data_IF_801883557874
#
_entry.id   IF_801883557874
#
_cell.length_a   1.000
_cell.length_b   1.000
_cell.length_c   1.000
_cell.angle_alpha   90.00
_cell.angle_beta   90.00
_cell.angle_gamma   90.00
#
_symmetry.space_group_name_H-M   'P 1'
#
loop_
_entity.id
_entity.type
_entity.pdbx_description
1 polymer ?
#
# COMPACT_ATOMS: atom_id res chain seq x y z
N UNK A 1 -0.54 -14.55 -12.28
CA UNK A 1 -1.04 -13.46 -11.15
C UNK A 1 -2.47 -13.36 -11.50
N UNK A 2 -2.85 -14.01 -11.14
CA UNK A 2 -4.58 -13.68 -11.26
C UNK A 2 -5.51 -13.57 -9.78
N UNK A 3 -4.94 -12.80 -8.69
CA UNK A 3 -5.90 -12.96 -7.04
C UNK A 3 -6.21 -11.46 -7.20
N UNK A 4 -5.58 -10.70 -7.80
CA UNK A 4 -5.63 -9.17 -7.49
C UNK A 4 -7.32 -8.42 -7.83
N UNK A 5 -8.37 -9.04 -8.80
CA UNK A 5 -9.05 -8.64 -9.09
C UNK A 5 -10.49 -8.36 -8.07
N UNK A 6 -10.39 -9.72 -7.47
CA UNK A 6 -12.04 -10.17 -6.44
C UNK A 6 -11.57 -9.58 -5.05
N UNK A 7 -10.69 -8.98 -4.93
CA UNK A 7 -10.36 -7.74 -3.18
C UNK A 7 -11.32 -6.78 -4.01
N UNK A 8 -11.20 -5.71 -4.80
CA UNK A 8 -11.91 -4.15 -5.15
C UNK A 8 -13.18 -4.68 -5.60
N UNK A 9 -13.74 -5.78 -6.31
CA UNK A 9 -14.89 -5.95 -6.38
C UNK A 9 -15.87 -6.36 -4.61
N UNK A 10 -15.29 -7.12 -3.94
CA UNK A 10 -15.89 -7.01 -2.19
C UNK A 10 -15.55 -5.46 -1.78
N UNK A 11 -15.25 -4.77 -1.69
CA UNK A 11 -15.06 -3.60 -1.09
C UNK A 11 -15.94 -2.36 -2.04
N UNK A 12 -16.15 -2.75 -2.61
CA UNK A 12 -17.35 -1.28 -3.66
C UNK A 12 -18.54 -2.06 -3.42
N UNK A 13 -19.05 -3.30 -3.37
CA UNK A 13 -20.12 -3.89 -2.32
C UNK A 13 -20.29 -3.08 -0.81
N UNK A 14 -19.26 -2.97 -0.18
CA UNK A 14 -19.71 -2.81 0.98
C UNK A 14 -19.67 -1.31 1.01
N UNK A 15 -19.35 -0.14 -0.17
CA UNK A 15 -19.36 1.00 0.11
C UNK A 15 -20.99 1.34 -0.40
N UNK A 16 -21.12 0.41 -1.53
CA UNK A 16 -23.08 0.93 -2.05
C UNK A 16 -23.81 0.29 -0.88
N UNK A 17 -23.44 -0.74 -0.27
CA UNK A 17 -24.34 -0.76 0.89
C UNK A 17 -24.47 -0.25 2.02
N UNK A 18 -23.15 0.91 2.25
CA UNK A 18 -23.16 1.82 3.29
C UNK A 18 -23.85 2.91 2.81
N UNK A 19 -23.91 3.49 1.64
CA UNK A 19 -24.83 4.80 1.20
C UNK A 19 -26.16 4.03 1.16
N UNK A 20 -26.72 2.66 0.73
CA UNK A 20 -27.56 2.08 1.18
C UNK A 20 -28.66 2.26 2.46
N UNK A 21 -27.41 2.07 3.05
CA UNK A 21 -28.01 1.52 4.75
C UNK A 21 -28.15 3.51 5.18
N UNK A 22 -27.54 4.08 4.91
CA UNK A 22 -27.73 5.83 5.29
C UNK A 22 -28.22 6.56 4.86
N UNK A 23 -28.78 5.99 3.16
CA UNK A 23 -30.61 6.34 2.68
C UNK A 23 -31.24 5.91 3.61
N UNK A 24 -31.74 4.52 3.94
CA UNK A 24 -32.77 4.11 4.17
C UNK A 24 -33.00 4.28 6.12
N UNK A 25 -31.68 4.78 6.56
CA UNK A 25 -32.02 5.35 7.79
C UNK A 25 -32.79 7.10 7.33
N UNK A 26 -32.03 7.69 6.86
CA UNK A 26 -32.73 9.10 6.62
C UNK A 26 -33.95 9.28 6.20
N UNK A 27 -34.69 7.99 5.47
CA UNK A 27 -36.30 7.88 5.07
C UNK A 27 -36.95 7.67 6.11
N UNK A 28 -36.64 6.49 7.11
CA UNK A 28 -37.70 6.07 8.53
C UNK A 28 -38.01 7.80 9.43
N UNK A 29 -37.36 8.76 9.35
CA UNK A 29 -37.25 10.03 10.53
C UNK A 29 -38.42 10.95 10.16
N UNK A 30 -38.97 10.89 8.97
CA UNK A 30 -40.03 11.69 8.41
C UNK A 30 -41.44 11.59 8.41
N UNK A 31 -41.65 10.27 9.09
CA UNK A 31 -42.92 9.84 8.78
C UNK A 31 -43.50 9.39 10.06
N UNK A 32 -43.52 10.24 11.41
CA UNK A 32 -44.06 10.62 12.40
C UNK A 32 -43.40 12.00 13.22
N UNK A 33 -44.45 12.89 12.89
CA UNK A 33 -44.41 13.68 13.77
C UNK A 33 -45.55 14.53 12.75
N UNK A 34 -46.57 14.73 12.91
CA UNK A 34 -48.10 15.74 12.79
C UNK A 34 -47.92 16.19 14.27
N UNK A 35 -46.81 17.45 14.36
CA UNK A 35 -47.53 17.90 15.78
C UNK A 35 -47.13 19.74 15.39
N UNK A 36 -48.45 20.87 15.77
CA UNK A 36 -48.37 21.86 15.09
C UNK A 36 -47.51 23.38 15.54
N UNK A 37 -47.59 24.34 14.96
CA UNK A 37 -47.31 25.56 15.92
C UNK A 37 -46.07 25.57 16.99
N UNK A 38 -45.05 26.24 15.98
CA UNK A 38 -44.08 27.48 16.39
C UNK A 38 -43.61 27.57 17.74
N UNK A 39 -43.23 26.42 18.49
CA UNK A 39 -42.82 26.57 19.79
C UNK A 39 -40.85 26.43 19.71
N UNK A 40 -40.41 27.62 19.49
CA UNK A 40 -38.88 27.69 19.32
C UNK A 40 -38.17 27.34 20.49
N UNK A 41 -37.61 25.44 20.55
CA UNK A 41 -36.96 24.52 21.26
C UNK A 41 -35.58 25.61 22.30
N UNK A 42 -35.66 25.61 22.60
CA UNK A 42 -34.38 25.97 23.38
C UNK A 42 -32.81 25.23 23.29
N UNK A 43 -32.25 25.04 23.05
CA UNK A 43 -31.13 24.55 22.51
C UNK A 43 -30.58 23.97 23.72
N UNK A 44 -30.99 23.52 24.47
CA UNK A 44 -30.84 22.97 25.81
C UNK A 44 -31.34 21.76 26.15
N UNK A 45 -32.49 21.22 25.57
CA UNK A 45 -33.22 19.62 25.77
C UNK A 45 -32.51 18.47 24.75
N UNK A 46 -31.35 18.24 25.81
CA UNK A 46 -30.66 17.00 25.86
C UNK A 46 -31.69 16.05 25.21
N UNK A 47 -31.68 15.84 24.08
CA UNK A 47 -32.13 14.14 23.90
C UNK A 47 -32.30 12.56 25.01
N UNK A 48 -32.85 12.84 25.84
CA UNK A 48 -32.12 12.12 26.74
C UNK A 48 -32.64 10.60 26.49
N UNK A 49 -33.34 10.14 25.19
CA UNK A 49 -33.82 9.12 24.63
C UNK A 49 -32.51 7.93 24.95
N UNK A 50 -32.73 7.33 25.80
CA UNK A 50 -31.43 6.29 26.13
C UNK A 50 -31.47 4.93 24.97
N UNK A 51 -32.16 4.88 23.83
CA UNK A 51 -32.14 3.96 22.64
C UNK A 51 -31.42 5.14 21.66
N UNK A 52 -31.68 6.12 21.74
CA UNK A 52 -31.00 7.22 20.92
C UNK A 52 -29.37 7.46 21.03
N UNK A 53 -29.27 7.89 22.51
CA UNK A 53 -27.55 7.64 22.89
C UNK A 53 -26.95 5.97 22.99
N UNK A 54 -27.62 4.92 22.83
CA UNK A 54 -26.89 3.87 21.96
C UNK A 54 -26.43 3.87 20.95
N UNK A 55 -27.78 4.28 19.86
CA UNK A 55 -27.39 4.12 18.42
C UNK A 55 -26.88 5.23 18.30
N UNK A 56 -25.95 6.10 18.57
CA UNK A 56 -25.02 6.98 18.33
C UNK A 56 -23.76 6.41 19.18
N UNK A 57 -23.51 5.98 20.22
CA UNK A 57 -22.65 4.93 20.79
C UNK A 57 -22.05 3.93 19.53
N UNK A 58 -22.94 2.85 18.90
CA UNK A 58 -22.42 2.09 18.22
C UNK A 58 -22.11 2.69 17.06
N UNK A 59 -22.11 3.85 16.39
CA UNK A 59 -22.06 4.36 15.28
C UNK A 59 -20.72 4.59 15.28
N UNK A 60 -20.67 5.78 16.35
CA UNK A 60 -18.68 6.02 16.15
C UNK A 60 -18.09 4.53 17.00
N UNK A 61 -18.20 4.00 17.38
CA UNK A 61 -17.06 2.90 17.33
C UNK A 61 -17.19 2.04 16.37
N UNK A 62 -17.87 2.01 15.59
CA UNK A 62 -17.91 1.24 14.30
C UNK A 62 -16.82 2.76 13.17
N UNK A 63 -17.31 3.73 13.23
CA UNK A 63 -16.55 4.81 12.62
C UNK A 63 -15.14 4.61 12.72
N UNK A 64 -15.05 4.74 14.28
CA UNK A 64 -13.40 4.03 15.01
C UNK A 64 -12.38 2.99 14.74
N UNK A 65 -13.10 1.80 14.39
CA UNK A 65 -12.71 0.29 13.69
C UNK A 65 -12.71 0.96 12.52
N UNK A 66 -13.43 1.55 11.73
CA UNK A 66 -13.25 1.41 10.02
C UNK A 66 -11.95 2.42 9.98
N UNK A 67 -11.63 3.54 10.57
CA UNK A 67 -10.35 4.58 10.74
C UNK A 67 -9.19 3.75 10.81
N UNK A 68 -9.01 2.49 11.51
CA UNK A 68 -8.23 2.04 12.67
C UNK A 68 -7.29 0.48 11.20
N UNK A 69 -8.65 0.21 10.69
CA UNK A 69 -8.41 -0.89 9.55
C UNK A 69 -8.13 -0.30 8.35
N UNK A 70 -8.45 1.06 7.54
CA UNK A 70 -7.89 1.93 6.51
C UNK A 70 -6.39 2.46 6.97
N UNK A 71 -6.38 2.69 8.07
CA UNK A 71 -4.57 3.18 9.34
C UNK A 71 -3.71 1.90 8.64
N UNK A 72 -4.22 0.36 9.89
CA UNK A 72 -3.68 -0.42 9.25
C UNK A 72 -3.13 -1.01 8.18
N UNK A 73 -4.36 -0.83 7.06
CA UNK A 73 -4.00 -1.37 5.45
C UNK A 73 -3.53 -0.63 4.69
N UNK A 74 -3.66 0.77 5.14
CA UNK A 74 -2.21 1.54 4.10
C UNK A 74 -1.08 1.71 4.91
N UNK A 75 -0.68 1.45 6.15
CA UNK A 75 0.63 1.51 6.28
C UNK A 75 1.10 0.01 5.90
N UNK A 76 0.74 -1.11 5.76
CA UNK A 76 0.86 -2.19 4.98
C UNK A 76 1.18 -2.36 3.59
N UNK A 77 0.27 -1.16 2.68
CA UNK A 77 0.24 -1.64 1.24
C UNK A 77 1.59 -0.11 1.48
N UNK A 78 1.32 0.97 2.50
CA UNK A 78 2.58 1.98 1.96
C UNK A 78 4.24 1.11 2.31
N UNK A 79 4.07 0.10 2.76
CA UNK A 79 5.33 -1.05 3.05
C UNK A 79 5.83 -1.61 2.03
N UNK A 80 5.19 -1.84 1.15
CA UNK A 80 5.30 -2.36 -0.38
C UNK A 80 6.25 -1.40 -1.02
N UNK A 81 7.54 -1.77 -1.31
CA UNK A 81 8.36 -0.69 -2.16
C UNK A 81 7.91 -0.58 -3.44
N UNK A 82 7.45 0.18 -3.96
CA UNK A 82 6.64 0.82 -5.62
C UNK A 82 7.38 1.20 -6.18
N UNK A 83 8.91 0.44 -5.86
CA UNK A 83 10.18 0.63 -6.35
C UNK A 83 10.23 -0.90 -7.60
N UNK A 84 9.48 -0.36 -8.70
CA UNK A 84 9.67 -1.65 -9.96
C UNK A 84 10.97 -1.60 -10.63
N UNK A 85 12.05 -0.55 -10.62
CA UNK A 85 13.68 -0.97 -10.04
C UNK A 85 14.37 -0.16 -9.18
N UNK A 86 15.61 -0.37 -8.99
CA UNK A 86 16.63 0.79 -8.45
C UNK A 86 18.10 0.73 -9.15
N UNK A 87 18.08 1.74 -9.45
CA UNK A 87 19.40 1.95 -10.37
C UNK A 87 20.62 2.54 -9.22
N UNK A 88 21.54 1.74 -9.57
CA UNK A 88 22.98 1.76 -8.01
C UNK A 88 23.92 2.23 -9.23
N UNK A 89 24.75 2.47 -8.90
CA UNK A 89 26.55 2.28 -9.40
C UNK A 89 27.27 1.52 -8.42
N UNK A 90 27.88 0.73 -8.81
CA UNK A 90 28.74 0.03 -7.86
C UNK A 90 30.49 -0.17 -8.93
N UNK A 91 31.32 -0.04 -7.88
CA UNK A 91 32.71 -0.31 -8.67
C UNK A 91 33.04 -1.41 -8.64
N UNK A 92 33.13 -2.57 -9.26
CA UNK A 92 34.09 -3.63 -9.46
C UNK A 92 35.41 -4.00 -8.67
N UNK A 93 35.81 -3.88 -7.54
CA UNK A 93 37.54 -3.74 -6.96
C UNK A 93 38.07 -4.94 -7.15
N UNK A 94 37.54 -6.04 -8.14
CA UNK A 94 38.13 -7.63 -7.73
C UNK A 94 38.71 -7.82 -9.34
N UNK A 95 39.50 -9.14 -9.38
CA UNK A 95 40.35 -9.24 -10.19
C UNK A 95 39.11 -9.69 -11.47
N UNK A 96 39.49 -9.83 -12.46
CA UNK A 96 38.69 -10.18 -13.79
C UNK A 96 37.74 -11.58 -13.06
N UNK A 97 36.63 -11.64 -13.59
CA UNK A 97 35.66 -12.86 -13.19
C UNK A 97 35.58 -12.73 -11.97
N UNK A 98 35.86 -12.52 -10.81
CA UNK A 98 35.64 -12.54 -9.39
C UNK A 98 34.03 -12.30 -9.37
N UNK A 99 33.39 -12.48 -8.26
CA UNK A 99 31.93 -12.53 -7.65
C UNK A 99 32.38 -11.20 -7.04
N UNK A 100 31.07 -10.48 -7.04
CA UNK A 100 31.08 -9.07 -6.35
C UNK A 100 29.13 -9.13 -6.38
N UNK A 101 29.10 -8.28 -4.71
CA UNK A 101 27.83 -8.69 -4.56
C UNK A 101 27.53 -6.92 -4.52
N UNK A 102 26.05 -6.72 -5.10
CA UNK A 102 25.00 -5.56 -4.96
C UNK A 102 23.92 -5.63 -4.09
N UNK A 103 24.12 -4.53 -2.84
CA UNK A 103 22.75 -4.96 -2.26
C UNK A 103 21.75 -3.36 -2.99
N UNK A 104 20.32 -4.22 -2.81
CA UNK A 104 19.59 -3.14 -3.24
C UNK A 104 18.29 -3.53 -2.47
N UNK A 105 17.39 -2.52 -2.66
CA UNK A 105 16.30 -2.61 -1.56
C UNK A 105 14.99 -2.27 -2.12
N UNK A 106 14.92 -3.41 -3.22
CA UNK A 106 13.54 -4.27 -3.82
C UNK A 106 12.53 -4.46 -3.08
N UNK A 107 13.06 -5.20 -1.71
CA UNK A 107 12.00 -5.95 -1.18
C UNK A 107 11.49 -7.27 -1.87
N UNK A 108 12.15 -7.85 -2.72
CA UNK A 108 11.94 -8.93 -4.11
C UNK A 108 12.79 -9.23 -4.58
N UNK A 109 12.81 -10.68 -4.78
CA UNK A 109 13.90 -10.98 -5.42
C UNK A 109 14.01 -10.39 -7.14
N UNK A 110 14.75 -10.18 -7.73
CA UNK A 110 15.25 -9.67 -8.99
C UNK A 110 14.93 -10.49 -9.84
N UNK A 111 14.29 -10.12 -10.98
CA UNK A 111 13.95 -11.12 -11.94
C UNK A 111 15.74 -10.84 -13.04
N UNK A 112 16.22 -9.58 -12.96
CA UNK A 112 17.00 -8.96 -14.06
C UNK A 112 18.10 -7.94 -13.51
N UNK A 113 19.03 -7.48 -14.64
CA UNK A 113 19.77 -6.16 -14.47
C UNK A 113 19.51 -5.44 -16.17
N UNK A 114 19.58 -4.60 -16.07
CA UNK A 114 20.39 -3.74 -17.23
C UNK A 114 21.44 -3.04 -16.93
N UNK A 115 22.66 -2.61 -17.65
CA UNK A 115 23.64 -2.10 -17.71
C UNK A 115 23.35 -0.49 -18.45
N UNK A 116 23.53 0.36 -17.54
CA UNK A 116 22.74 1.84 -18.04
C UNK A 116 24.42 2.65 -18.79
N UNK A 117 25.19 2.77 -17.64
CA UNK A 117 26.65 2.73 -18.34
C UNK A 117 27.93 1.84 -17.68
N UNK A 118 28.90 1.94 -18.25
CA UNK A 118 30.09 1.77 -18.07
C UNK A 118 31.45 2.62 -18.21
N UNK A 119 32.29 2.66 -17.49
CA UNK A 119 33.81 3.30 -17.83
C UNK A 119 34.47 2.46 -18.70
N UNK A 120 34.12 1.21 -19.04
CA UNK A 120 35.20 0.29 -19.69
C UNK A 120 34.19 -0.74 -20.68
N UNK A 121 34.64 -0.78 -21.93
CA UNK A 121 33.80 -2.26 -22.48
C UNK A 121 34.01 -2.99 -21.73
N UNK A 122 32.87 -4.22 -21.33
CA UNK A 122 32.82 -5.18 -20.60
C UNK A 122 31.86 -5.84 -20.20
N UNK A 123 31.44 -7.01 -20.42
CA UNK A 123 30.29 -8.18 -20.09
C UNK A 123 30.37 -8.47 -18.58
N UNK A 124 29.21 -8.32 -18.16
CA UNK A 124 28.75 -8.43 -17.01
C UNK A 124 27.63 -9.10 -16.86
N UNK A 125 27.79 -10.65 -16.33
CA UNK A 125 26.79 -11.74 -16.20
C UNK A 125 26.47 -12.19 -14.86
N UNK A 126 25.64 -13.50 -14.59
CA UNK A 126 25.56 -13.54 -13.43
C UNK A 126 26.21 -14.37 -12.65
N UNK A 127 26.53 -14.67 -11.66
CA UNK A 127 27.94 -15.48 -10.65
C UNK A 127 27.36 -16.91 -10.75
N UNK A 128 26.29 -16.71 -11.16
CA UNK A 128 25.53 -18.48 -10.55
C UNK A 128 24.69 -18.56 -9.03
N UNK A 129 25.66 -17.87 -8.20
CA UNK A 129 24.43 -17.74 -7.04
C UNK A 129 23.43 -17.04 -6.94
N UNK A 130 22.22 -17.67 -6.19
CA UNK A 130 20.94 -17.56 -6.58
C UNK A 130 21.32 -16.14 -5.58
N UNK A 131 20.07 -15.38 -6.29
CA UNK A 131 19.97 -13.74 -6.03
C UNK A 131 19.18 -14.08 -4.65
N UNK A 132 19.39 -13.01 -4.20
CA UNK A 132 18.23 -13.02 -2.90
C UNK A 132 17.25 -11.62 -2.77
N UNK A 133 16.26 -11.33 -1.73
CA UNK A 133 15.74 -10.38 -1.60
C UNK A 133 16.52 -8.36 -1.01
N UNK A 134 17.78 -9.08 -1.08
CA UNK A 134 18.59 -7.73 -0.33
C UNK A 134 20.03 -7.72 -1.43
N UNK A 135 20.51 -8.91 -2.19
CA UNK A 135 21.96 -8.87 -2.88
C UNK A 135 22.00 -9.48 -4.21
N UNK A 136 21.99 -8.75 -4.71
CA UNK A 136 22.39 -9.60 -6.67
C UNK A 136 23.99 -9.91 -6.52
N UNK A 137 24.81 -10.76 -7.46
CA UNK A 137 25.79 -11.51 -7.78
C UNK A 137 26.21 -11.91 -8.86
N UNK A 138 26.88 -10.27 -9.18
CA UNK A 138 27.60 -10.36 -10.56
C UNK A 138 28.85 -10.83 -10.86
N UNK A 139 29.19 -11.10 -12.16
CA UNK A 139 31.17 -11.10 -12.36
C UNK A 139 30.98 -10.26 -13.34
N UNK A 140 32.56 -9.46 -13.49
CA UNK A 140 32.59 -8.81 -14.80
C UNK A 140 33.95 -9.46 -15.20
N UNK A 141 34.21 -9.59 -16.68
CA UNK A 141 34.92 -9.92 -17.39
C UNK A 141 36.30 -8.73 -17.66
N UNK A 142 35.87 -7.86 -17.28
CA UNK A 142 37.35 -6.43 -17.04
C UNK A 142 37.14 -6.19 -15.65
N UNK A 143 38.28 -6.33 -14.79
CA UNK A 143 38.70 -5.75 -13.65
C UNK A 143 38.69 -4.11 -13.19
N UNK A 144 38.07 -4.11 -12.20
CA UNK A 144 38.25 -2.08 -12.07
C UNK A 144 37.63 -1.52 -12.59
N UNK A 145 36.28 -1.67 -12.99
CA UNK A 145 35.33 -1.05 -13.55
C UNK A 145 34.05 -0.30 -12.72
N UNK A 146 33.64 0.30 -13.52
CA UNK A 146 32.88 1.31 -12.59
C UNK A 146 31.39 0.86 -13.71
N UNK A 147 30.46 0.94 -13.09
CA UNK A 147 29.26 0.15 -13.50
C UNK A 147 28.23 0.95 -12.80
N UNK A 148 27.47 1.26 -13.66
CA UNK A 148 25.63 1.80 -13.27
C UNK A 148 24.73 0.57 -13.78
N UNK A 149 23.87 0.51 -13.16
CA UNK A 149 23.35 -1.00 -13.35
C UNK A 149 21.97 -0.63 -12.99
N UNK A 150 20.84 -1.12 -13.47
CA UNK A 150 19.13 -0.83 -13.21
C UNK A 150 18.77 -2.29 -12.64
N UNK A 151 18.33 -2.76 -11.92
CA UNK A 151 17.87 -4.01 -11.47
C UNK A 151 16.24 -3.63 -10.93
N UNK A 152 15.60 -4.69 -11.67
CA UNK A 152 14.36 -4.90 -11.52
C UNK A 152 13.22 -6.10 -11.47
#
# INVERSE_FOLDING_TARGET
MKKNKTCITEFLALIFIFVFLTWASGAKLQRTQLFPSTGRLKPSDEIQDPYIKQQFTNVKEWADKLQQFLDTTFRKVAKIPFNQSESLTVADTGNVNTEFSITHHLGRVPNGFIITKSDKACNVYDSGTTWTTSLVYLKCDIANTALSLKIF
#
